data_IF_655830514488
#
_entry.id   IF_655830514488
#
_cell.length_a   1.000
_cell.length_b   1.000
_cell.length_c   1.000
_cell.angle_alpha   90.00
_cell.angle_beta   90.00
_cell.angle_gamma   90.00
#
_symmetry.space_group_name_H-M   'P 1'
#
loop_
_entity.id
_entity.type
_entity.pdbx_description
1 polymer ?
#
# COMPACT_ATOMS: atom_id res chain seq x y z
N UNK A 1 -3.56 -16.35 8.95
CA UNK A 1 -2.97 -14.98 8.94
C UNK A 1 -2.44 -14.23 7.89
N UNK A 2 -2.69 -12.81 7.37
CA UNK A 2 -3.42 -12.21 5.98
C UNK A 2 -1.98 -11.49 6.34
N UNK A 3 -0.66 -11.39 5.30
CA UNK A 3 0.23 -10.60 5.02
C UNK A 3 -0.49 -9.19 4.24
N UNK A 4 -0.79 -7.84 4.57
CA UNK A 4 -0.73 -6.92 3.91
C UNK A 4 -0.15 -6.19 3.49
N UNK A 5 0.45 -5.54 2.26
CA UNK A 5 1.29 -5.24 1.82
C UNK A 5 0.98 -3.65 1.04
N UNK A 6 1.83 -2.76 1.86
CA UNK A 6 1.48 -1.69 1.16
C UNK A 6 3.61 -0.86 0.41
N UNK A 7 3.21 -1.21 -0.76
CA UNK A 7 4.47 -0.80 -1.27
C UNK A 7 4.53 0.52 -2.13
N UNK A 8 4.99 1.62 -1.21
CA UNK A 8 5.70 2.82 -1.34
C UNK A 8 6.35 3.20 -1.94
N UNK A 9 6.66 4.67 -2.85
CA UNK A 9 7.54 4.99 -3.33
C UNK A 9 9.07 5.29 -2.66
N UNK A 10 8.86 5.48 -0.83
CA UNK A 10 9.75 5.76 0.41
C UNK A 10 9.73 4.06 0.74
N UNK A 11 8.85 3.43 1.47
CA UNK A 11 8.90 2.93 2.12
C UNK A 11 7.92 1.60 1.56
N UNK A 12 8.06 0.31 1.75
CA UNK A 12 7.14 -0.98 1.88
C UNK A 12 6.44 -1.44 3.50
N UNK A 13 5.39 -1.03 4.13
CA UNK A 13 4.73 -1.61 5.07
C UNK A 13 3.89 -2.92 4.92
N UNK A 14 4.31 -4.00 5.76
CA UNK A 14 3.71 -4.80 6.06
C UNK A 14 3.66 -5.01 7.17
N UNK A 15 1.39 -5.19 6.71
CA UNK A 15 0.87 -5.29 8.60
C UNK A 15 0.72 -7.10 8.25
N UNK A 16 0.71 -7.62 9.43
CA UNK A 16 0.12 -8.68 9.86
C UNK A 16 -1.45 -8.65 10.91
N UNK A 17 -2.20 -9.44 9.90
CA UNK A 17 -3.61 -9.58 10.25
C UNK A 17 -3.97 -11.01 10.54
N UNK A 18 -4.73 -10.73 11.92
CA UNK A 18 -5.11 -12.47 12.08
C UNK A 18 -6.87 -12.11 12.32
N UNK A 19 -7.42 -11.94 11.32
CA UNK A 19 -8.97 -11.42 11.01
C UNK A 19 -8.97 -10.04 10.90
N UNK A 20 -9.80 -9.02 11.52
CA UNK A 20 -9.66 -8.22 10.92
C UNK A 20 -8.70 -7.20 12.49
N UNK A 21 -8.30 -8.26 12.92
CA UNK A 21 -7.12 -7.17 13.95
C UNK A 21 -5.59 -7.37 13.51
N UNK A 22 -5.18 -5.98 12.77
CA UNK A 22 -3.83 -6.05 13.30
C UNK A 22 -2.76 -6.21 14.22
N UNK A 23 -1.95 -7.41 14.19
CA UNK A 23 -1.26 -7.35 15.26
C UNK A 23 0.26 -7.61 15.23
N UNK A 24 0.88 -6.95 14.06
CA UNK A 24 2.34 -6.55 13.99
C UNK A 24 2.27 -6.05 12.84
N UNK A 25 3.37 -4.90 13.03
CA UNK A 25 3.68 -3.85 11.79
C UNK A 25 5.30 -4.10 10.73
N UNK A 26 5.69 -4.41 9.72
CA UNK A 26 7.07 -4.07 9.45
C UNK A 26 7.52 -2.85 8.30
N UNK A 27 8.28 -2.15 8.32
CA UNK A 27 8.61 -1.48 7.57
C UNK A 27 10.12 -1.65 7.06
N UNK A 28 10.13 -1.94 5.56
CA UNK A 28 11.59 -1.28 4.89
C UNK A 28 11.75 -0.15 4.24
N UNK A 29 12.74 0.25 3.90
CA UNK A 29 13.32 1.21 2.65
C UNK A 29 12.95 0.70 1.23
N UNK A 30 11.94 1.60 0.33
CA UNK A 30 11.44 0.83 -1.22
C UNK A 30 12.95 0.88 -2.35
N UNK A 31 13.38 2.15 -1.81
CA UNK A 31 14.68 2.66 -3.01
C UNK A 31 15.85 1.99 -2.46
N UNK A 32 16.45 0.52 -2.20
CA UNK A 32 17.04 -0.37 -2.49
C UNK A 32 16.38 -1.11 -3.25
N UNK A 33 17.10 -1.58 -3.68
CA UNK A 33 16.76 -2.54 -5.12
C UNK A 33 17.28 -3.94 -4.39
N UNK A 34 16.17 -5.13 -4.65
CA UNK A 34 16.40 -6.26 -3.70
C UNK A 34 16.12 -7.45 -4.86
N UNK A 35 16.65 -8.38 -4.75
CA UNK A 35 16.38 -9.52 -5.11
C UNK A 35 15.08 -10.35 -4.58
N UNK A 36 14.53 -11.26 -5.10
CA UNK A 36 13.38 -12.66 -4.49
C UNK A 36 13.97 -12.70 -3.59
N UNK A 37 15.21 -13.58 -3.34
CA UNK A 37 15.59 -13.89 -2.12
C UNK A 37 15.70 -13.16 -0.74
N UNK A 38 16.19 -11.82 -1.28
CA UNK A 38 16.10 -10.94 -0.15
C UNK A 38 14.91 -10.50 0.93
N UNK A 39 13.71 -10.71 -0.37
CA UNK A 39 12.73 -10.33 0.02
C UNK A 39 11.96 -11.40 1.16
N UNK A 40 12.18 -12.59 0.30
CA UNK A 40 11.51 -14.05 1.13
C UNK A 40 12.48 -13.61 2.26
N UNK A 41 13.38 -13.68 2.65
CA UNK A 41 14.46 -14.07 3.82
C UNK A 41 13.94 -13.14 5.16
N UNK A 42 13.44 -11.45 4.36
CA UNK A 42 13.53 -10.24 5.23
C UNK A 42 11.75 -11.23 5.93
N UNK A 43 11.06 -11.63 5.19
CA UNK A 43 10.20 -12.07 5.60
C UNK A 43 9.85 -13.00 6.42
N UNK A 44 10.45 -14.04 6.34
CA UNK A 44 10.74 -14.95 6.97
C UNK A 44 11.48 -14.75 8.39
N UNK A 45 12.82 -14.15 8.15
CA UNK A 45 13.36 -13.34 9.55
C UNK A 45 12.33 -13.05 10.40
N UNK A 46 11.63 -11.85 10.19
CA UNK A 46 10.92 -11.10 10.33
C UNK A 46 9.73 -11.85 11.25
N UNK A 47 9.26 -12.67 10.70
CA UNK A 47 8.27 -13.92 11.19
C UNK A 47 8.77 -14.45 12.64
N UNK A 48 10.03 -15.03 12.34
CA UNK A 48 10.80 -15.66 13.33
C UNK A 48 11.47 -15.12 14.27
N UNK A 49 11.47 -13.66 14.06
CA UNK A 49 11.97 -12.76 15.32
C UNK A 49 10.79 -12.49 16.30
N UNK A 50 9.44 -13.32 15.82
CA UNK A 50 8.41 -13.25 16.23
C UNK A 50 7.96 -14.59 16.87
N UNK A 51 8.61 -15.72 16.61
CA UNK A 51 8.00 -16.66 17.24
C UNK A 51 7.03 -17.66 16.43
N UNK A 52 6.81 -16.87 15.13
CA UNK A 52 5.98 -17.76 14.46
C UNK A 52 6.37 -18.13 12.79
N UNK A 53 5.38 -19.33 12.58
CA UNK A 53 6.25 -19.77 11.64
C UNK A 53 4.90 -19.00 10.41
N UNK A 54 6.32 -19.64 9.03
CA UNK A 54 5.61 -19.07 7.97
C UNK A 54 4.18 -19.83 7.24
N UNK A 55 3.68 -20.72 8.21
CA UNK A 55 2.61 -21.53 7.50
C UNK A 55 1.11 -20.86 8.53
N UNK A 56 1.58 -20.18 9.20
CA UNK A 56 0.64 -19.36 9.71
C UNK A 56 -0.30 -18.34 8.78
N UNK A 57 0.93 -17.76 7.90
CA UNK A 57 0.37 -17.03 6.33
C UNK A 57 -0.67 -17.65 5.54
N UNK A 58 -1.99 -17.21 5.56
CA UNK A 58 -3.02 -18.11 4.46
C UNK A 58 -2.51 -17.20 3.39
N UNK A 59 -2.89 -16.07 3.71
CA UNK A 59 -3.28 -15.12 2.26
C UNK A 59 -2.21 -13.88 2.10
N UNK A 60 -1.75 -12.98 1.31
CA UNK A 60 -0.93 -12.41 0.74
C UNK A 60 -1.69 -11.20 -0.04
N UNK A 61 -1.78 -9.83 0.25
CA UNK A 61 -2.75 -8.78 -0.31
C UNK A 61 -1.30 -7.88 -0.78
N UNK A 62 -1.22 -6.98 -1.86
CA UNK A 62 -0.22 -6.48 -1.87
C UNK A 62 -0.81 -4.65 -3.15
N UNK A 63 -0.96 -3.15 -2.14
CA UNK A 63 -0.71 -2.70 -2.73
C UNK A 63 0.44 -2.04 -3.50
N UNK A 64 0.33 -1.61 -4.62
CA UNK A 64 2.02 -0.93 -5.30
C UNK A 64 1.62 0.61 -6.16
N UNK A 65 2.81 1.29 -5.66
CA UNK A 65 3.29 2.26 -6.59
C UNK A 65 4.46 2.30 -7.48
N UNK A 66 4.91 0.91 -7.33
CA UNK A 66 6.41 1.26 -7.27
C UNK A 66 6.58 -0.07 -8.19
N UNK A 67 6.36 -0.41 -9.70
CA UNK A 67 6.29 -1.42 -10.49
C UNK A 67 7.52 -2.33 -10.84
N UNK A 68 8.88 -1.56 -10.50
CA UNK A 68 9.93 -2.13 -10.76
C UNK A 68 10.00 -2.79 -9.77
N UNK A 69 8.91 -2.97 -8.41
CA UNK A 69 10.06 -3.84 -7.25
C UNK A 69 9.14 -5.12 -7.39
N UNK A 70 7.82 -5.33 -8.41
CA UNK A 70 6.96 -6.56 -8.34
C UNK A 70 7.26 -7.36 -8.54
N UNK A 71 8.11 -7.51 -9.36
CA UNK A 71 8.56 -9.05 -9.71
C UNK A 71 9.53 -9.55 -9.05
N UNK A 72 10.55 -8.89 -8.14
CA UNK A 72 10.96 -9.35 -7.21
C UNK A 72 10.52 -9.91 -5.97
N UNK A 73 9.28 -9.07 -5.34
CA UNK A 73 8.65 -9.42 -4.51
C UNK A 73 7.53 -10.08 -4.44
N UNK A 74 6.69 -10.26 -5.58
CA UNK A 74 6.09 -11.67 -5.88
C UNK A 74 6.26 -12.44 -5.85
N UNK A 75 8.20 -12.27 -6.38
CA UNK A 75 8.60 -14.21 -6.43
C UNK A 75 9.09 -14.59 -5.28
N UNK A 76 9.83 -13.12 -4.59
CA UNK A 76 10.23 -13.70 -2.86
C UNK A 76 8.76 -14.52 -2.33
N UNK A 77 7.77 -14.33 -2.49
CA UNK A 77 6.63 -14.58 -1.62
C UNK A 77 6.24 -15.92 -2.01
N UNK A 78 5.91 -16.00 -3.49
CA UNK A 78 5.56 -17.49 -3.85
C UNK A 78 6.68 -18.35 -3.55
N UNK A 79 8.18 -18.20 -3.63
CA UNK A 79 9.20 -18.90 -3.85
C UNK A 79 9.11 -19.55 -2.31
N UNK A 80 9.28 -18.46 -1.31
CA UNK A 80 9.47 -18.85 0.21
C UNK A 80 8.23 -19.13 0.97
N UNK A 81 6.97 -18.68 0.86
CA UNK A 81 5.47 -18.81 1.53
C UNK A 81 4.99 -20.05 0.53
N UNK A 82 5.38 -20.59 -0.88
CA UNK A 82 4.26 -20.81 -1.36
C UNK A 82 2.67 -19.90 -2.10
N UNK A 83 2.81 -18.65 -1.92
CA UNK A 83 1.19 -18.29 -2.31
C UNK A 83 1.71 -17.23 -3.17
N UNK A 84 0.42 -17.36 -4.09
CA UNK A 84 0.33 -16.17 -4.73
C UNK A 84 -0.12 -14.98 -4.48
N UNK A 85 0.49 -13.78 -4.26
CA UNK A 85 -0.37 -12.79 -3.39
C UNK A 85 -1.60 -12.21 -4.66
N UNK A 86 -2.16 -11.98 -3.94
CA UNK A 86 -3.48 -11.07 -5.13
C UNK A 86 -2.58 -9.22 -5.44
N UNK A 87 -3.02 -8.65 -6.32
CA UNK A 87 -2.31 -7.50 -6.31
C UNK A 87 -3.66 -6.54 -6.79
N UNK A 88 -2.95 -5.28 -5.56
CA UNK A 88 -4.33 -4.39 -6.01
C UNK A 88 -4.20 -3.84 -6.86
N UNK A 89 -5.14 -3.49 -7.64
CA UNK A 89 -4.59 -2.89 -9.21
C UNK A 89 -6.38 -2.37 -9.94
N UNK A 90 -6.53 -1.26 -10.43
CA UNK A 90 -7.41 -0.88 -11.19
C UNK A 90 -8.84 -2.01 -12.04
N UNK A 91 -10.00 -2.32 -11.59
CA UNK A 91 -10.24 -3.05 -11.92
C UNK A 91 -10.84 -4.23 -11.24
N UNK A 92 -9.86 -4.74 -10.39
CA UNK A 92 -10.54 -5.86 -9.03
C UNK A 92 -11.56 -5.02 -8.61
N UNK A 93 -12.63 -6.32 -7.74
CA UNK A 93 -13.70 -5.45 -7.28
C UNK A 93 -12.81 -5.16 -5.60
N UNK A 94 -13.31 -4.25 -5.69
CA UNK A 94 -13.44 -3.78 -3.97
C UNK A 94 -13.83 -3.01 -3.38
N UNK A 95 -15.66 -2.95 -4.22
CA UNK A 95 -16.62 -2.62 -3.20
C UNK A 95 -17.29 -1.09 -3.25
N UNK A 96 -16.30 -0.76 -4.04
CA UNK A 96 -16.39 0.93 -4.56
C UNK A 96 -16.43 1.23 -5.98
N UNK A 97 -16.76 2.45 -6.64
CA UNK A 97 -16.82 2.40 -7.94
C UNK A 97 -15.79 3.81 -8.60
N UNK A 98 -14.80 3.51 -8.97
CA UNK A 98 -14.12 4.59 -9.27
C UNK A 98 -14.64 5.38 -10.58
N UNK A 99 -15.37 6.10 -10.81
CA UNK A 99 -15.84 7.25 -11.59
C UNK A 99 -14.96 8.33 -12.11
N UNK A 100 -14.03 8.29 -12.69
CA UNK A 100 -12.23 9.19 -12.94
C UNK A 100 -12.14 8.79 -14.19
N UNK A 101 -11.70 9.70 -14.96
CA UNK A 101 -11.76 9.88 -16.59
C UNK A 101 -10.61 8.70 -16.90
N UNK A 102 -9.95 8.42 -16.18
CA UNK A 102 -8.51 7.63 -16.45
C UNK A 102 -8.56 6.64 -14.76
N UNK A 103 -9.46 5.98 -14.80
CA UNK A 103 -9.54 5.18 -13.29
C UNK A 103 -7.98 3.94 -13.53
N UNK A 104 -7.41 3.78 -14.66
CA UNK A 104 -6.32 3.00 -15.06
C UNK A 104 -5.27 3.68 -14.41
N UNK A 105 -5.25 5.13 -14.26
CA UNK A 105 -3.69 5.93 -13.55
C UNK A 105 -4.40 6.04 -12.08
N UNK A 106 -5.39 5.69 -11.39
CA UNK A 106 -5.30 5.88 -10.01
C UNK A 106 -4.33 4.61 -9.43
N UNK A 107 -3.86 5.21 -8.42
CA UNK A 107 -2.51 4.32 -7.77
C UNK A 107 -2.97 3.47 -6.73
N UNK A 108 -3.09 2.30 -6.47
CA UNK A 108 -3.47 1.14 -6.13
C UNK A 108 -3.57 1.53 -4.03
N UNK A 109 -2.66 2.32 -3.87
CA UNK A 109 -2.67 3.24 -2.20
C UNK A 109 -3.95 3.49 -1.69
N UNK A 110 -3.76 4.45 -3.29
CA UNK A 110 -5.29 5.47 -3.02
C UNK A 110 -6.40 4.36 -2.93
N UNK A 111 -6.86 3.79 -3.99
CA UNK A 111 -8.20 2.82 -3.93
C UNK A 111 -7.68 2.23 -2.74
N UNK A 112 -6.84 1.44 -2.03
CA UNK A 112 -7.01 0.90 -0.41
C UNK A 112 -7.31 1.90 0.70
N UNK A 113 -7.00 2.85 0.28
CA UNK A 113 -7.26 4.17 1.33
C UNK A 113 -8.98 4.42 1.33
N UNK A 114 -9.21 4.60 0.14
CA UNK A 114 -10.41 4.99 -0.13
C UNK A 114 -11.84 3.57 0.22
N UNK A 115 -11.44 2.28 -0.38
CA UNK A 115 -11.81 1.34 0.16
C UNK A 115 -11.87 0.99 1.69
N UNK A 116 -11.02 1.39 2.44
CA UNK A 116 -11.26 1.18 3.98
C UNK A 116 -12.00 2.49 4.59
N UNK A 117 -11.33 3.77 4.16
CA UNK A 117 -12.49 4.43 4.85
C UNK A 117 -14.13 4.91 4.46
N UNK A 118 -14.19 4.12 3.09
CA UNK A 118 -15.60 4.20 3.13
C UNK A 118 -16.42 2.80 4.21
N UNK A 119 -16.02 1.76 4.18
CA UNK A 119 -16.11 0.54 4.46
C UNK A 119 -16.06 0.97 5.81
N UNK A 120 -15.29 1.95 6.65
CA UNK A 120 -15.19 2.52 8.29
C UNK A 120 -15.83 3.21 8.67
N UNK A 121 -16.32 4.14 7.82
CA UNK A 121 -17.17 5.41 8.30
C UNK A 121 -18.26 5.52 7.05
N UNK A 122 -18.41 4.99 6.59
CA UNK A 122 -19.28 5.34 5.02
C UNK A 122 -19.08 6.51 4.40
N UNK A 123 -19.99 7.01 3.65
CA UNK A 123 -19.56 8.37 2.71
C UNK A 123 -21.13 9.08 2.97
N UNK A 124 -20.44 10.59 2.81
CA UNK A 124 -19.75 10.68 1.67
C UNK A 124 -18.17 10.69 2.90
N UNK A 125 -17.24 10.51 2.11
CA UNK A 125 -15.70 10.41 2.57
C UNK A 125 -14.72 10.84 2.21
N UNK A 126 -13.91 12.34 2.53
CA UNK A 126 -12.84 12.74 2.47
C UNK A 126 -11.32 11.59 2.96
N UNK A 127 -10.75 11.67 2.10
CA UNK A 127 -8.94 10.75 2.53
C UNK A 127 -8.13 11.66 2.38
N UNK A 128 -7.53 11.83 3.36
CA UNK A 128 -6.13 13.01 3.28
C UNK A 128 -5.26 11.71 3.97
N UNK A 129 -4.39 11.44 2.76
CA UNK A 129 -2.66 10.76 2.84
C UNK A 129 -1.62 11.98 3.08
N UNK A 130 -0.33 11.83 4.09
CA UNK A 130 0.27 12.78 4.10
C UNK A 130 1.73 12.06 4.09
N UNK A 131 2.02 11.51 2.91
CA UNK A 131 3.04 10.85 2.16
C UNK A 131 4.26 11.46 1.64
N UNK A 132 4.36 10.95 0.18
CA UNK A 132 5.63 11.91 -0.26
C UNK A 132 5.09 12.83 -1.43
N UNK A 133 3.66 12.13 -1.40
CA UNK A 133 3.10 13.39 -2.13
C UNK A 133 1.07 13.93 -0.75
N UNK A 134 0.81 14.48 -1.27
CA UNK A 134 -0.20 14.85 -0.24
C UNK A 134 -1.82 14.81 -0.83
N UNK A 135 -2.14 13.59 -1.10
CA UNK A 135 -3.60 13.28 -1.90
C UNK A 135 -4.41 13.31 -0.98
N UNK A 136 -5.44 13.32 -1.65
CA UNK A 136 -6.62 13.90 -1.60
C UNK A 136 -7.75 13.31 -2.42
N UNK A 137 -8.39 12.48 -1.56
CA UNK A 137 -9.62 11.47 -2.24
C UNK A 137 -11.00 11.57 -1.61
N UNK A 138 -12.16 11.80 -2.54
CA UNK A 138 -13.88 12.44 -2.75
C UNK A 138 -14.47 10.81 -3.19
N UNK A 139 -14.88 10.23 -1.91
CA UNK A 139 -15.76 9.16 -2.13
C UNK A 139 -17.42 9.48 -1.86
N UNK A 140 -18.02 9.24 -2.59
CA UNK A 140 -19.53 9.62 -2.57
C UNK A 140 -20.72 8.65 -1.64
N UNK A 141 -21.81 9.06 -0.66
CA UNK A 141 -22.67 8.48 0.21
C UNK A 141 -22.73 7.15 -0.72
N UNK A 142 -22.88 7.03 -2.07
CA UNK A 142 -23.04 5.75 -3.13
C UNK A 142 -21.67 4.56 -3.28
N UNK A 143 -20.75 5.39 -2.40
CA UNK A 143 -19.48 4.06 -2.86
C UNK A 143 -18.56 4.45 -4.12
N UNK A 144 -18.66 5.83 -4.66
CA UNK A 144 -18.40 6.21 -6.06
C UNK A 144 -16.95 7.00 -5.37
N UNK A 145 -15.81 6.58 -5.97
CA UNK A 145 -14.60 7.46 -6.34
C UNK A 145 -14.88 9.13 -7.14
N UNK A 146 -15.49 9.67 -6.65
CA UNK A 146 -15.49 10.72 -7.63
C UNK A 146 -14.75 11.77 -7.80
N UNK A 147 -13.39 11.70 -7.09
CA UNK A 147 -12.62 13.22 -7.29
C UNK A 147 -11.11 12.73 -6.55
N UNK A 148 -10.36 13.14 -7.36
CA UNK A 148 -8.18 13.11 -6.74
C UNK A 148 -7.90 14.27 -6.97
N UNK A 149 -7.49 14.94 -5.76
CA UNK A 149 -6.05 16.08 -6.14
C UNK A 149 -5.11 15.70 -5.48
N UNK A 150 -3.77 15.80 -6.17
CA UNK A 150 -2.46 15.23 -5.23
C UNK A 150 -1.90 16.79 -5.39
N UNK A 151 -1.45 17.13 -4.07
CA UNK A 151 -0.39 17.95 -3.83
C UNK A 151 1.32 17.52 -3.44
N UNK A 152 2.34 18.49 -3.65
CA UNK A 152 3.22 18.21 -3.19
C UNK A 152 3.16 17.98 -1.46
N UNK A 153 4.00 16.78 -0.97
CA UNK A 153 4.03 16.37 0.17
C UNK A 153 4.85 17.80 0.57
N UNK A 154 4.42 17.11 2.59
CA UNK A 154 5.01 18.35 3.48
C UNK A 154 6.40 18.55 3.24
N UNK A 155 7.33 17.44 3.24
CA UNK A 155 8.80 17.36 3.12
C UNK A 155 9.24 18.05 2.04
N UNK A 156 8.46 17.50 0.93
CA UNK A 156 9.28 18.13 -0.37
C UNK A 156 8.71 19.97 -0.56
N UNK A 157 7.72 20.28 -0.13
CA UNK A 157 7.45 21.55 0.11
C UNK A 157 8.28 22.44 1.22
N UNK A 158 9.09 21.66 2.14
CA UNK A 158 9.70 22.36 3.17
C UNK A 158 11.06 22.26 2.68
N UNK A 159 11.19 21.64 1.55
CA UNK A 159 12.91 21.69 0.95
C UNK A 159 12.57 22.36 -0.34
N UNK A 160 11.76 22.43 -0.81
CA UNK A 160 11.67 23.79 -1.64
C UNK A 160 11.51 25.21 -1.75
N UNK A 161 10.87 25.07 -0.44
CA UNK A 161 11.25 26.40 0.14
C UNK A 161 12.50 27.04 0.98
N UNK A 162 13.21 25.43 1.24
CA UNK A 162 14.95 26.07 1.84
C UNK A 162 15.65 25.91 0.82
N UNK A 163 15.27 25.46 -0.09
CA UNK A 163 16.69 25.47 -0.98
C UNK A 163 16.29 26.32 -2.15
N UNK A 164 15.26 26.57 -2.07
CA UNK A 164 14.51 27.75 -3.66
C UNK A 164 14.42 29.51 -3.53
N UNK A 165 14.25 29.87 -1.94
CA UNK A 165 14.27 30.86 -1.03
C UNK A 165 15.40 31.58 -0.49
N UNK A 166 16.05 32.42 -0.73
CA UNK A 166 17.19 33.14 0.05
C UNK A 166 16.71 33.37 1.76
N UNK A 167 16.01 33.13 2.10
CA UNK A 167 15.23 33.09 3.78
C UNK A 167 13.81 32.48 3.91
#
# INVERSE_FOLDING_TARGET
>A
MLFAIDAGNTNITIGLFDGEKLEKTFRMTTGISRTSDEYGVFLLDWLRMRQLSKDVIDEVIIASVVPKIMHSLVNGIKKYFGITPLIVEPGIRTGINIALPNPKQLGADRIVDAVAAYHMYGGPVLTIDFGTATTYDLISSDGIFEAEVTSPGIRLIANALWTGTAK
#
